data_IF_936514827364
#
_entry.id   IF_936514827364
#
_cell.length_a   1.000
_cell.length_b   1.000
_cell.length_c   1.000
_cell.angle_alpha   90.00
_cell.angle_beta   90.00
_cell.angle_gamma   90.00
#
_symmetry.space_group_name_H-M   'P 1'
#
loop_
_entity.id
_entity.type
_entity.pdbx_description
1 polymer ?
#
# COMPACT_ATOMS: atom_id res chain seq x y z
N UNK A 1 -16.52 -0.97 1.81
CA UNK A 1 -15.04 -0.15 2.02
C UNK A 1 -14.17 -0.99 1.12
N UNK A 2 -13.30 0.10 0.51
CA UNK A 2 -12.49 -0.52 -0.32
C UNK A 2 -11.12 -0.48 -0.21
N UNK A 3 -10.63 -1.77 -0.23
CA UNK A 3 -8.73 -2.01 -0.09
C UNK A 3 -8.14 -1.91 -0.98
N UNK A 4 -6.81 -2.20 -1.03
CA UNK A 4 -5.83 -1.43 -2.32
C UNK A 4 -5.00 -3.07 -2.16
N UNK A 5 -5.66 -3.72 -3.67
CA UNK A 5 -4.42 -4.98 -3.74
C UNK A 5 -4.05 -4.25 -5.60
N UNK A 6 -2.75 -5.60 -5.79
CA UNK A 6 -1.36 -5.34 -6.60
C UNK A 6 -2.60 -5.22 -7.96
N UNK A 7 -3.62 -5.33 -7.99
CA UNK A 7 -4.24 -5.28 -9.28
C UNK A 7 -5.35 -3.94 -9.29
N UNK A 8 -5.02 -3.17 -7.93
CA UNK A 8 -5.85 -1.73 -7.78
C UNK A 8 -6.80 -2.06 -6.69
N UNK A 9 -7.83 -0.80 -6.66
CA UNK A 9 -8.62 -0.44 -5.05
C UNK A 9 -10.16 -1.66 -5.95
N UNK A 10 -10.34 -2.62 -4.19
CA UNK A 10 -11.44 -3.39 -4.50
C UNK A 10 -12.10 -3.12 -3.49
N UNK A 11 -13.62 -3.32 -3.27
CA UNK A 11 -14.57 -3.49 -2.86
C UNK A 11 -14.26 -4.61 -1.27
N UNK A 12 -14.38 -4.43 -0.02
CA UNK A 12 -13.72 -5.63 1.07
C UNK A 12 -14.46 -6.48 0.14
N UNK A 13 -15.75 -6.38 -0.43
CA UNK A 13 -16.98 -7.80 -0.36
C UNK A 13 -16.12 -8.45 -1.33
N UNK A 14 -15.50 -8.07 -2.15
CA UNK A 14 -14.95 -8.37 -3.48
C UNK A 14 -13.86 -9.29 -3.42
N UNK A 15 -13.35 -9.41 -1.96
CA UNK A 15 -11.70 -9.81 -2.00
C UNK A 15 -11.80 -11.55 -1.51
N UNK A 16 -10.97 -12.12 -2.58
CA UNK A 16 -10.86 -13.59 -2.12
C UNK A 16 -9.70 -13.71 -1.56
N UNK A 17 -9.75 -15.14 -1.22
CA UNK A 17 -8.28 -16.09 -0.66
C UNK A 17 -7.28 -15.94 -1.69
N UNK A 18 -6.00 -15.66 -1.56
CA UNK A 18 -4.74 -15.48 -2.80
C UNK A 18 -5.27 -13.91 -3.35
N UNK A 19 -5.92 -13.11 -2.91
CA UNK A 19 -5.24 -12.07 -3.52
C UNK A 19 -4.36 -11.15 -2.87
N UNK A 20 -4.10 -10.05 -3.52
CA UNK A 20 -3.00 -9.66 -2.46
C UNK A 20 -3.29 -8.13 -2.18
N UNK A 21 -3.19 -8.17 -0.95
CA UNK A 21 -3.32 -6.29 -0.34
C UNK A 21 -1.87 -6.14 -0.25
N UNK A 22 -2.30 -4.86 -0.43
CA UNK A 22 -0.98 -3.62 -0.12
C UNK A 22 -0.60 -3.35 1.36
N UNK A 23 0.79 -4.34 2.33
CA UNK A 23 0.66 -4.72 3.23
C UNK A 23 1.62 -3.77 3.57
N UNK A 24 2.62 -3.71 4.79
CA UNK A 24 4.13 -3.13 5.40
C UNK A 24 4.27 -4.33 5.71
N UNK A 25 5.96 -4.46 5.01
CA UNK A 25 6.38 -5.18 5.73
C UNK A 25 7.65 -4.71 7.13
N UNK A 26 8.52 -6.17 7.84
CA UNK A 26 9.15 -5.91 9.00
C UNK A 26 10.17 -3.62 9.09
N UNK A 27 10.01 -4.01 7.86
CA UNK A 27 11.26 -2.91 7.83
C UNK A 27 10.26 -1.54 7.08
N UNK A 28 9.10 -1.59 7.42
CA UNK A 28 7.46 -0.98 6.91
C UNK A 28 7.79 0.10 5.94
N UNK A 29 7.95 -1.04 4.57
CA UNK A 29 8.00 -0.80 3.44
C UNK A 29 6.78 -1.69 2.84
N UNK A 30 5.99 -0.70 1.22
CA UNK A 30 4.64 -1.43 1.86
C UNK A 30 5.15 -2.55 0.41
N UNK A 31 4.21 -3.45 0.61
CA UNK A 31 4.39 -4.84 -0.01
C UNK A 31 2.86 -5.52 -0.15
N UNK A 32 3.10 -6.00 -1.42
CA UNK A 32 1.64 -6.87 -1.33
C UNK A 32 2.04 -8.14 -0.89
N UNK A 33 0.70 -8.14 0.29
CA UNK A 33 0.88 -9.79 0.78
C UNK A 33 -0.75 -10.54 0.93
N UNK A 34 -0.38 -12.02 0.50
CA UNK A 34 -1.38 -12.61 0.19
C UNK A 34 -2.47 -12.57 1.00
N UNK A 35 -3.75 -12.62 0.83
CA UNK A 35 -4.82 -12.63 1.75
C UNK A 35 -4.95 -14.52 1.66
N UNK A 36 -5.03 -14.40 3.38
CA UNK A 36 -5.16 -15.77 3.56
C UNK A 36 -6.36 -16.19 4.05
N UNK A 37 -7.30 -15.68 5.08
CA UNK A 37 -8.51 -15.88 5.33
C UNK A 37 -9.42 -14.76 5.19
N UNK A 38 -10.63 -14.94 5.07
CA UNK A 38 -11.62 -13.35 4.88
C UNK A 38 -12.48 -13.53 6.04
N UNK A 39 -12.65 -12.82 6.83
CA UNK A 39 -13.89 -12.91 8.03
C UNK A 39 -14.84 -12.28 7.73
N UNK A 40 -16.04 -11.97 7.74
CA UNK A 40 -16.85 -11.57 7.60
C UNK A 40 -18.11 -11.33 9.04
N UNK A 41 -18.22 -10.55 9.04
CA UNK A 41 -19.59 -10.28 10.34
C UNK A 41 -20.78 -9.27 10.23
N UNK A 42 -21.02 -9.54 10.82
CA UNK A 42 -22.61 -8.17 11.18
C UNK A 42 -22.77 -7.56 11.88
N UNK A 43 -22.61 -6.18 11.83
CA UNK A 43 -22.37 -5.16 12.82
C UNK A 43 -23.42 -4.10 12.56
N UNK A 44 -24.54 -3.80 13.86
CA UNK A 44 -25.82 -2.76 14.00
C UNK A 44 -24.83 -1.41 14.17
N UNK A 45 -23.44 -1.62 14.32
CA UNK A 45 -23.02 -0.17 14.63
C UNK A 45 -21.60 0.06 13.82
N UNK A 46 -21.16 1.04 13.44
CA UNK A 46 -20.00 1.17 12.28
C UNK A 46 -19.67 2.70 12.74
N UNK A 47 -18.20 3.50 13.29
CA UNK A 47 -17.78 4.27 12.96
C UNK A 47 -17.28 5.24 11.80
N UNK A 48 -17.74 5.91 11.74
CA UNK A 48 -17.37 6.74 10.57
C UNK A 48 -16.57 7.99 10.71
N UNK A 49 -15.16 7.66 10.43
CA UNK A 49 -13.99 8.94 10.64
C UNK A 49 -13.64 9.55 9.07
N UNK A 50 -13.96 10.70 9.24
CA UNK A 50 -13.78 12.07 8.17
C UNK A 50 -12.31 12.59 8.73
N UNK A 51 -11.24 12.51 7.49
CA UNK A 51 -10.09 12.94 7.40
C UNK A 51 -9.51 14.17 6.61
N UNK A 52 -8.89 15.19 6.59
CA UNK A 52 -8.75 16.48 5.50
C UNK A 52 -8.80 15.64 4.00
N UNK A 53 -9.33 16.40 3.36
CA UNK A 53 -9.49 16.58 2.00
C UNK A 53 -10.30 15.43 1.48
N UNK A 54 -11.52 14.95 2.27
CA UNK A 54 -12.70 14.66 2.01
C UNK A 54 -12.52 13.01 2.07
N UNK A 55 -11.93 12.23 2.63
CA UNK A 55 -11.12 11.16 3.00
C UNK A 55 -12.23 10.49 4.71
N UNK A 56 -13.47 9.18 3.81
CA UNK A 56 -14.10 8.68 4.85
C UNK A 56 -14.08 7.27 5.16
N UNK A 57 -14.01 6.48 6.44
CA UNK A 57 -13.70 5.02 6.93
C UNK A 57 -14.34 4.90 7.52
N UNK A 58 -15.14 4.14 6.88
CA UNK A 58 -15.73 3.34 7.88
C UNK A 58 -15.80 1.86 8.66
N UNK A 59 -15.67 1.99 9.93
CA UNK A 59 -15.09 0.63 10.72
C UNK A 59 -15.87 0.55 11.72
N UNK A 60 -15.40 -0.65 12.59
CA UNK A 60 -16.14 -0.79 13.70
C UNK A 60 -15.33 -0.26 14.43
N UNK A 61 -15.48 0.00 16.15
CA UNK A 61 -15.28 0.84 16.77
C UNK A 61 -14.00 0.05 17.11
N UNK A 62 -13.74 -0.91 17.19
CA UNK A 62 -12.07 -1.57 17.97
C UNK A 62 -11.24 -1.95 16.72
N UNK A 63 -11.45 -1.09 15.57
CA UNK A 63 -10.37 -1.62 14.55
C UNK A 63 -9.85 -0.19 15.05
N UNK A 64 -8.10 -0.79 14.78
CA UNK A 64 -7.14 -0.26 15.14
C UNK A 64 -6.67 0.72 13.51
N UNK A 65 -5.95 2.07 14.27
CA UNK A 65 -5.61 2.89 13.70
C UNK A 65 -4.47 3.92 14.03
N UNK A 66 -3.38 3.74 13.02
CA UNK A 66 -2.45 4.49 13.54
C UNK A 66 -2.11 5.96 13.40
N UNK A 67 -2.03 6.35 14.61
CA UNK A 67 -1.92 7.92 14.88
C UNK A 67 -0.91 7.86 15.26
N UNK A 68 -0.50 9.61 14.80
CA UNK A 68 0.76 10.26 14.98
C UNK A 68 1.19 10.67 16.70
N UNK A 69 2.26 9.92 17.13
CA UNK A 69 2.44 10.39 18.71
C UNK A 69 1.48 9.39 19.76
N UNK A 70 0.53 8.65 18.53
CA UNK A 70 -0.41 7.74 20.14
C UNK A 70 0.01 6.59 19.48
N UNK A 71 1.13 6.41 18.46
CA UNK A 71 0.83 4.45 18.05
C UNK A 71 -0.69 3.99 17.71
N UNK A 72 -0.26 2.41 17.39
CA UNK A 72 -2.16 1.50 17.29
C UNK A 72 -3.20 2.01 18.33
N UNK A 73 -4.26 2.75 17.80
CA UNK A 73 -5.09 2.76 18.47
C UNK A 73 -6.32 2.50 17.91
N UNK A 74 -7.46 1.97 18.93
CA UNK A 74 -8.61 1.99 18.21
C UNK A 74 -9.55 2.82 17.74
N UNK A 75 -10.41 2.42 16.47
CA UNK A 75 -11.40 3.79 16.05
C UNK A 75 -12.14 4.64 16.92
N UNK A 76 -12.44 3.72 18.19
CA UNK A 76 -13.15 4.28 18.80
C UNK A 76 -12.28 5.49 19.54
N UNK A 77 -10.78 4.97 19.84
CA UNK A 77 -10.07 6.19 20.46
C UNK A 77 -9.36 7.46 19.24
N UNK A 78 -9.74 7.32 18.33
CA UNK A 78 -9.38 8.33 17.68
C UNK A 78 -10.40 10.25 18.10
N UNK A 79 -9.90 10.94 18.01
CA UNK A 79 -10.30 12.08 18.04
C UNK A 79 -10.25 12.92 17.43
N UNK A 80 -11.33 14.02 16.83
CA UNK A 80 -11.03 15.19 16.08
C UNK A 80 -9.29 15.70 16.53
N UNK A 81 -9.02 15.92 15.34
CA UNK A 81 -7.54 16.96 15.51
C UNK A 81 -6.25 15.55 15.56
N UNK A 82 -6.66 14.53 15.90
CA UNK A 82 -5.71 13.73 15.37
C UNK A 82 -5.16 13.39 14.04
N UNK A 83 -3.51 13.08 14.20
CA UNK A 83 -3.19 13.18 12.76
C UNK A 83 -2.86 11.47 12.54
N UNK A 84 -3.43 10.93 11.37
CA UNK A 84 -3.72 9.08 11.31
C UNK A 84 -3.15 9.72 10.24
N UNK A 85 -2.37 8.48 10.12
CA UNK A 85 -1.63 7.50 8.91
C UNK A 85 -2.19 7.72 7.61
N UNK A 86 -2.01 8.53 6.25
CA UNK A 86 -2.70 7.97 5.03
C UNK A 86 -1.39 8.06 4.21
N UNK A 87 -2.04 7.40 3.09
CA UNK A 87 -1.32 7.08 1.78
C UNK A 87 -1.10 8.36 0.64
N UNK A 88 -0.40 8.76 0.46
CA UNK A 88 0.07 10.29 -0.58
C UNK A 88 -0.68 9.83 -1.31
N UNK A 89 -1.94 11.04 -2.08
CA UNK A 89 -2.04 10.48 -3.53
C UNK A 89 -3.44 10.03 -4.24
N UNK A 90 -4.53 10.28 -3.63
CA UNK A 90 -6.14 9.50 -3.81
C UNK A 90 -6.24 10.34 -5.15
N UNK A 91 -5.61 11.23 -5.90
CA UNK A 91 -6.26 11.56 -7.20
C UNK A 91 -6.39 10.05 -8.17
N UNK A 92 -6.49 9.19 -7.31
CA UNK A 92 -6.61 7.76 -8.74
C UNK A 92 -7.37 6.78 -8.05
N UNK A 93 -8.55 7.44 -7.68
CA UNK A 93 -9.21 5.72 -7.65
C UNK A 93 -10.42 5.81 -7.79
N UNK A 94 -12.05 7.14 -8.59
CA UNK A 94 -12.96 6.55 -9.32
C UNK A 94 -12.65 5.56 -10.17
N UNK A 95 -13.56 5.05 -10.10
CA UNK A 95 -14.09 3.27 -10.82
C UNK A 95 -12.73 3.66 -12.16
N UNK A 96 -11.74 2.60 -12.29
CA UNK A 96 -11.89 2.47 -14.33
C UNK A 96 -10.85 1.63 -14.77
N UNK A 97 -10.28 0.31 -15.10
CA UNK A 97 -10.28 -0.77 -15.72
C UNK A 97 -8.37 -0.58 -15.95
N UNK A 98 -7.99 -1.36 -14.69
CA UNK A 98 -6.44 -1.42 -14.35
C UNK A 98 -5.88 -1.42 -15.78
N UNK A 99 -5.54 -0.30 -16.19
CA UNK A 99 -4.62 -0.33 -17.32
C UNK A 99 -3.10 -0.68 -16.58
N UNK A 100 -2.75 -2.40 -16.44
CA UNK A 100 -1.16 -2.62 -16.14
C UNK A 100 -0.37 -2.17 -17.10
N UNK A 101 1.30 -1.53 -16.87
CA UNK A 101 1.75 -1.18 -17.53
C UNK A 101 3.04 -2.22 -17.41
N UNK A 102 4.04 -2.40 -18.37
CA UNK A 102 5.18 -2.91 -18.09
C UNK A 102 6.44 -2.16 -17.85
N UNK A 103 7.04 -2.16 -16.74
CA UNK A 103 8.14 -1.27 -16.92
C UNK A 103 9.15 -1.62 -17.51
N UNK A 104 9.57 -1.29 -19.02
CA UNK A 104 10.43 -1.73 -19.39
C UNK A 104 11.18 -0.57 -20.88
N UNK A 105 11.91 -1.01 -21.43
CA UNK A 105 12.18 0.12 -22.68
C UNK A 105 11.24 1.13 -23.35
N UNK A 106 9.79 0.22 -23.15
CA UNK A 106 8.66 0.83 -24.41
C UNK A 106 8.29 2.21 -23.07
N UNK A 107 8.24 2.06 -21.89
CA UNK A 107 7.68 2.88 -20.96
C UNK A 107 8.83 3.94 -21.21
N UNK A 108 9.75 4.11 -20.99
CA UNK A 108 10.99 4.74 -21.01
C UNK A 108 10.71 5.69 -21.98
N UNK A 109 10.46 5.00 -23.39
CA UNK A 109 10.40 5.75 -24.49
C UNK A 109 9.05 6.45 -24.36
N UNK A 110 8.22 6.33 -24.17
CA UNK A 110 7.18 6.81 -24.20
C UNK A 110 6.87 8.12 -23.29
N UNK A 111 7.28 7.60 -21.71
CA UNK A 111 8.00 9.20 -21.05
C UNK A 111 8.17 10.03 -21.65
N UNK A 112 9.78 9.53 -22.17
CA UNK A 112 10.78 10.48 -23.22
C UNK A 112 9.88 11.06 -24.09
N UNK A 113 8.74 10.60 -24.68
CA UNK A 113 8.25 11.30 -25.59
C UNK A 113 7.29 12.39 -25.39
N UNK A 114 6.15 12.00 -23.60
CA UNK A 114 5.65 13.06 -23.59
C UNK A 114 6.31 14.05 -22.96
N UNK A 115 7.67 13.64 -22.69
CA UNK A 115 8.52 15.08 -21.68
C UNK A 115 8.86 16.01 -22.62
N UNK A 116 8.89 15.31 -24.07
CA UNK A 116 9.40 16.55 -24.81
C UNK A 116 8.67 16.63 -25.92
N UNK A 117 8.07 16.41 -26.75
CA UNK A 117 7.12 16.89 -27.63
C UNK A 117 5.09 16.38 -26.99
N UNK A 118 5.40 15.36 -26.24
CA UNK A 118 3.81 14.93 -25.83
C UNK A 118 2.46 15.77 -25.49
N UNK A 119 1.51 15.89 -25.85
CA UNK A 119 0.62 16.44 -25.24
C UNK A 119 -0.52 15.89 -24.25
N UNK A 120 -0.68 16.49 -22.97
CA UNK A 120 -2.25 15.78 -22.11
C UNK A 120 -3.19 16.61 -22.13
N UNK A 121 -4.04 16.32 -22.86
CA UNK A 121 -5.61 17.17 -22.73
C UNK A 121 -6.62 16.49 -22.61
N UNK A 122 -7.48 17.08 -21.60
CA UNK A 122 -8.50 16.26 -21.25
C UNK A 122 -8.43 14.58 -20.95
N UNK A 123 -8.50 13.44 -21.67
CA UNK A 123 -8.40 12.44 -20.95
C UNK A 123 -7.84 11.56 -22.49
N UNK A 124 -7.14 12.70 -23.16
CA UNK A 124 -6.07 12.32 -24.03
C UNK A 124 -4.93 12.92 -24.10
N UNK A 125 -4.12 11.67 -24.73
CA UNK A 125 -2.66 11.80 -24.88
C UNK A 125 -1.98 12.22 -26.32
N UNK A 126 -1.69 12.86 -26.31
CA UNK A 126 -1.81 13.63 -27.60
C UNK A 126 0.05 13.45 -28.28
N UNK A 127 0.29 13.27 -29.62
CA UNK A 127 1.95 13.46 -30.24
C UNK A 127 1.79 13.95 -31.38
N UNK A 128 2.05 15.41 -31.67
CA UNK A 128 1.95 15.08 -33.11
C UNK A 128 3.35 15.76 -33.93
N UNK A 129 3.96 15.10 -34.62
CA UNK A 129 5.18 15.35 -34.85
C UNK A 129 5.33 15.32 -36.47
N UNK A 130 6.65 16.00 -37.29
CA UNK A 130 6.64 16.02 -38.49
C UNK A 130 7.42 14.51 -39.13
N UNK A 131 7.87 13.92 -38.03
CA UNK A 131 8.80 12.96 -38.25
C UNK A 131 7.53 11.35 -38.04
N UNK A 132 7.34 10.87 -39.16
CA UNK A 132 6.54 9.48 -39.11
C UNK A 132 7.11 8.44 -38.21
N UNK A 133 8.17 7.98 -37.84
CA UNK A 133 9.48 7.12 -37.17
C UNK A 133 9.14 7.23 -35.66
N UNK A 134 9.16 8.69 -35.61
CA UNK A 134 9.00 9.11 -34.19
C UNK A 134 7.25 8.80 -33.54
N UNK A 135 6.88 9.34 -34.72
CA UNK A 135 5.02 8.37 -34.11
C UNK A 135 4.62 7.30 -33.98
N UNK A 136 5.38 6.37 -35.12
CA UNK A 136 5.52 4.77 -34.99
C UNK A 136 6.05 4.37 -33.72
N UNK A 137 7.44 4.94 -32.86
CA UNK A 137 7.90 4.07 -32.24
C UNK A 137 6.91 4.66 -31.18
N UNK A 138 6.21 6.12 -30.80
CA UNK A 138 5.50 6.34 -29.57
C UNK A 138 4.23 5.46 -29.92
N UNK A 139 3.56 4.97 -30.78
CA UNK A 139 2.33 4.41 -30.59
C UNK A 139 2.86 2.96 -30.43
N UNK A 140 3.58 2.75 -30.91
CA UNK A 140 4.60 1.38 -30.57
C UNK A 140 4.68 0.95 -29.07
N UNK A 141 5.24 2.02 -28.22
CA UNK A 141 5.22 1.85 -27.03
C UNK A 141 4.22 2.12 -26.04
N UNK A 142 3.06 3.20 -26.83
CA UNK A 142 1.50 2.79 -25.89
C UNK A 142 1.38 1.75 -25.73
N UNK A 143 1.60 0.77 -26.99
CA UNK A 143 1.04 -0.53 -27.45
C UNK A 143 1.62 -1.95 -26.37
N UNK A 144 2.85 -1.49 -26.65
CA UNK A 144 3.44 -2.40 -26.01
C UNK A 144 3.86 -2.06 -24.51
N UNK A 145 3.73 -0.92 -23.68
CA UNK A 145 3.53 -0.97 -22.43
C UNK A 145 2.31 -0.81 -21.80
N UNK A 146 1.18 -0.40 -22.79
CA UNK A 146 -0.15 -0.59 -21.53
C UNK A 146 -1.35 -1.06 -22.66
N UNK A 147 -0.40 -1.96 -23.84
CA UNK A 147 -1.82 -2.76 -24.43
C UNK A 147 -2.98 -1.87 -25.40
N UNK A 148 -2.84 -0.53 -25.13
CA UNK A 148 -3.83 -0.16 -26.19
C UNK A 148 -3.56 0.52 -27.47
N UNK A 149 -4.64 0.40 -28.18
CA UNK A 149 -4.20 0.35 -29.65
C UNK A 149 -4.24 1.65 -29.87
N UNK A 150 -3.15 2.04 -30.52
CA UNK A 150 -3.24 3.55 -31.58
C UNK A 150 -2.99 3.56 -32.61
N UNK A 151 -3.50 4.59 -33.50
CA UNK A 151 -3.72 4.72 -34.58
C UNK A 151 -2.99 6.22 -35.11
N UNK A 152 -2.09 6.08 -36.41
CA UNK A 152 -2.05 7.50 -36.96
C UNK A 152 -2.18 7.63 -37.79
N UNK A 153 -2.54 9.17 -37.36
CA UNK A 153 -3.27 10.13 -38.51
C UNK A 153 -2.06 10.83 -39.83
N UNK A 154 -2.29 10.98 -40.48
CA UNK A 154 -1.68 11.66 -41.16
C UNK A 154 -2.15 13.32 -41.29
N UNK A 155 -1.75 14.41 -40.74
CA UNK A 155 -2.58 15.85 -40.77
C UNK A 155 -1.39 16.92 -41.83
N UNK A 156 -2.40 17.61 -42.00
CA UNK A 156 -1.53 18.97 -42.79
C UNK A 156 -2.46 20.00 -41.81
N UNK A 157 -1.09 21.18 -41.39
CA UNK A 157 -1.63 22.37 -40.08
C UNK A 157 -0.75 23.70 -40.81
N UNK A 158 -1.25 24.50 -40.63
CA UNK A 158 -0.51 25.95 -40.70
C UNK A 158 0.02 26.13 -39.81
N UNK A 159 1.94 25.71 -40.54
CA UNK A 159 2.82 26.37 -39.64
C UNK A 159 2.81 27.89 -39.27
N UNK A 160 3.01 28.52 -38.39
CA UNK A 160 2.89 30.60 -37.98
C UNK A 160 4.24 30.58 -38.30
N UNK A 161 5.36 29.45 -37.81
CA UNK A 161 6.54 29.66 -37.98
C UNK A 161 7.46 29.58 -38.88
N UNK A 162 6.72 28.59 -40.18
CA UNK A 162 7.24 28.21 -41.55
C UNK A 162 5.92 28.97 -42.65
N UNK A 163 5.00 29.61 -41.93
CA UNK A 163 4.18 30.24 -42.59
C UNK A 163 3.63 29.72 -44.10
N UNK A 164 4.00 28.27 -43.78
CA UNK A 164 3.21 26.89 -44.68
C UNK A 164 2.65 26.04 -43.89
N UNK A 165 2.02 25.13 -44.63
CA UNK A 165 1.09 24.03 -44.53
C UNK A 165 1.88 22.88 -44.61
N UNK A 166 2.25 22.11 -43.17
CA UNK A 166 3.67 20.96 -43.12
C UNK A 166 2.55 19.78 -42.97
N UNK A 167 2.99 18.96 -43.31
CA UNK A 167 2.57 17.72 -42.68
C UNK A 167 2.98 17.28 -41.59
N UNK A 168 1.94 16.33 -41.16
CA UNK A 168 2.57 16.08 -39.77
C UNK A 168 1.42 14.33 -39.26
N UNK A 169 2.39 14.33 -38.37
CA UNK A 169 1.81 12.85 -38.04
C UNK A 169 0.74 12.99 -36.54
N UNK A 170 -0.08 12.58 -36.57
CA UNK A 170 -0.55 12.47 -35.03
C UNK A 170 -1.31 11.21 -34.83
N UNK A 171 -0.59 11.06 -33.11
CA UNK A 171 -0.96 9.70 -32.27
C UNK A 171 -1.87 10.52 -31.38
N UNK A 172 -2.80 9.72 -31.19
CA UNK A 172 -4.17 10.07 -30.25
C UNK A 172 -4.22 8.84 -29.61
N UNK A 173 -4.38 8.87 -28.16
CA UNK A 173 -5.07 7.63 -27.11
C UNK A 173 -6.09 8.60 -26.43
N UNK A 174 -6.84 8.43 -26.50
CA UNK A 174 -8.04 8.49 -25.38
C UNK A 174 -8.44 7.85 -24.53
N UNK A 175 -7.88 7.63 -23.50
CA UNK A 175 -7.71 6.98 -22.08
C UNK A 175 -7.59 8.08 -21.08
N UNK A 176 -8.86 8.09 -20.53
CA UNK A 176 -8.80 8.58 -18.95
C UNK A 176 -8.02 8.21 -18.23
N UNK A 177 -7.74 6.92 -17.37
CA UNK A 177 -6.43 6.16 -17.20
C UNK A 177 -5.48 6.34 -17.05
N UNK A 178 -4.63 6.30 -18.26
CA UNK A 178 -3.24 6.51 -19.10
C UNK A 178 -3.27 7.86 -18.64
N UNK A 179 -3.74 8.80 -18.84
CA UNK A 179 -4.06 10.33 -18.45
C UNK A 179 -3.70 10.65 -16.52
N UNK A 180 -4.04 9.81 -16.18
CA UNK A 180 -3.92 9.61 -14.34
C UNK A 180 -2.86 9.13 -14.10
N UNK A 181 -2.29 8.41 -15.14
CA UNK A 181 -1.03 7.16 -14.41
C UNK A 181 0.15 8.74 -15.07
N UNK A 182 -0.27 9.13 -16.08
CA UNK A 182 0.97 10.20 -16.26
C UNK A 182 1.11 11.20 -15.30
N UNK A 183 0.23 11.82 -15.01
CA UNK A 183 -0.37 12.40 -13.91
C UNK A 183 0.87 11.88 -13.39
N UNK A 184 0.51 10.70 -12.76
CA UNK A 184 1.57 10.29 -11.35
C UNK A 184 3.09 9.97 -11.87
N UNK A 185 2.83 9.62 -12.99
CA UNK A 185 4.38 9.88 -13.18
C UNK A 185 5.31 11.32 -13.31
N UNK A 186 4.33 12.19 -13.46
CA UNK A 186 4.89 13.51 -13.34
C UNK A 186 4.54 14.21 -12.02
N UNK A 187 3.84 13.28 -10.81
CA UNK A 187 4.00 13.95 -9.52
C UNK A 187 3.15 15.65 -10.01
N UNK A 188 2.16 15.64 -10.79
CA UNK A 188 1.11 16.48 -11.16
C UNK A 188 0.84 16.79 -12.28
N UNK A 189 0.85 18.49 -13.37
CA UNK A 189 0.21 18.23 -13.80
C UNK A 189 1.27 18.99 -15.25
N UNK A 190 1.73 17.72 -16.05
CA UNK A 190 2.46 17.53 -17.25
C UNK A 190 2.48 19.86 -17.91
N UNK A 191 1.10 20.42 -17.73
CA UNK A 191 1.18 21.46 -18.91
C UNK A 191 1.99 22.58 -18.26
N UNK A 192 2.35 22.09 -16.59
CA UNK A 192 3.03 22.79 -16.65
C UNK A 192 4.76 22.86 -16.66
N UNK A 193 5.23 23.81 -17.11
CA UNK A 193 6.71 23.94 -17.55
C UNK A 193 7.48 23.67 -16.52
N UNK A 194 7.18 23.10 -15.11
CA UNK A 194 8.19 22.84 -14.11
C UNK A 194 7.97 21.83 -13.73
N UNK A 195 7.87 20.43 -14.41
CA UNK A 195 8.21 19.49 -13.66
C UNK A 195 9.55 18.84 -13.69
N UNK A 196 9.74 17.74 -12.87
CA UNK A 196 10.90 17.30 -12.26
C UNK A 196 10.96 15.86 -12.75
N UNK A 197 11.98 15.58 -12.89
CA UNK A 197 12.19 14.62 -13.38
C UNK A 197 11.68 13.00 -12.78
N UNK A 198 10.95 12.39 -13.50
CA UNK A 198 9.86 11.25 -13.24
C UNK A 198 10.77 9.98 -12.81
N UNK A 199 10.54 9.99 -11.45
CA UNK A 199 11.42 9.10 -11.06
C UNK A 199 11.35 7.23 -11.49
N UNK A 200 10.22 6.91 -11.88
CA UNK A 200 9.72 5.66 -12.59
C UNK A 200 11.20 5.48 -13.58
N UNK A 201 11.90 6.66 -14.74
CA UNK A 201 12.59 6.19 -15.43
C UNK A 201 14.51 5.78 -14.63
N UNK A 202 14.12 6.30 -12.93
CA UNK A 202 15.36 5.89 -12.63
C UNK A 202 15.49 4.29 -12.09
N UNK A 203 14.21 3.84 -12.08
CA UNK A 203 14.34 2.28 -12.02
C UNK A 203 14.77 1.79 -12.39
N UNK A 204 15.24 1.28 -13.81
CA UNK A 204 16.04 0.54 -14.29
C UNK A 204 16.91 1.32 -15.09
N UNK A 205 18.03 0.56 -15.81
CA UNK A 205 18.65 0.84 -16.91
C UNK A 205 17.60 1.21 -18.35
N UNK A 206 17.00 0.34 -18.53
CA UNK A 206 16.30 0.25 -19.52
C UNK A 206 15.06 1.13 -19.76
N UNK A 207 14.88 1.31 -18.91
CA UNK A 207 13.39 2.61 -18.78
C UNK A 207 14.26 3.73 -19.13
N UNK A 208 15.27 3.78 -18.32
CA UNK A 208 16.34 4.95 -18.35
C UNK A 208 16.50 5.47 -19.58
N UNK A 209 17.02 4.46 -20.73
CA UNK A 209 17.48 4.60 -21.69
C UNK A 209 16.12 4.80 -23.15
N UNK A 210 15.13 4.06 -22.61
CA UNK A 210 14.26 4.23 -23.43
C UNK A 210 13.99 6.05 -23.07
N UNK A 211 13.79 5.82 -21.57
CA UNK A 211 12.85 7.45 -21.51
C UNK A 211 14.02 8.37 -22.41
N UNK A 212 15.71 8.33 -22.69
CA UNK A 212 16.53 9.46 -23.21
C UNK A 212 16.34 8.90 -24.99
N UNK A 213 15.75 8.13 -25.19
CA UNK A 213 15.64 7.86 -26.89
C UNK A 213 14.30 8.64 -27.12
N UNK A 214 13.34 8.64 -26.04
CA UNK A 214 12.24 8.95 -26.64
C UNK A 214 12.28 10.71 -26.81
N UNK A 215 13.09 11.20 -25.38
CA UNK A 215 13.05 12.68 -25.41
C UNK A 215 14.05 13.12 -26.69
N UNK A 216 15.01 12.23 -26.72
CA UNK A 216 16.17 12.71 -27.93
C UNK A 216 15.11 13.23 -29.29
N UNK A 217 14.03 12.08 -29.32
CA UNK A 217 13.16 12.02 -30.73
C UNK A 217 12.42 13.30 -31.16
N UNK A 218 12.31 13.76 -29.94
CA UNK A 218 11.53 14.92 -29.52
C UNK A 218 11.99 16.51 -29.84
N UNK A 219 13.01 16.60 -28.19
CA UNK A 219 13.54 17.95 -28.38
C UNK A 219 14.75 17.40 -28.25
N UNK A 220 16.06 16.75 -28.62
CA UNK A 220 17.44 16.21 -29.16
C UNK A 220 17.63 16.16 -30.46
N UNK A 221 19.40 16.59 -30.23
CA UNK A 221 19.82 16.39 -31.54
C UNK A 221 20.83 15.39 -31.08
N UNK A 222 21.10 14.25 -32.26
CA UNK A 222 22.20 13.65 -31.87
C UNK A 222 23.41 14.08 -32.98
N UNK A 223 25.06 14.38 -32.56
CA UNK A 223 26.05 14.97 -33.39
C UNK A 223 26.61 14.02 -33.99
N UNK A 224 26.96 13.90 -35.17
CA UNK A 224 27.77 12.87 -35.81
C UNK A 224 29.47 13.28 -36.35
N UNK A 225 30.25 12.62 -36.01
CA UNK A 225 31.56 13.27 -36.32
C UNK A 225 31.75 12.99 -37.96
N UNK A 226 32.53 13.04 -38.20
CA UNK A 226 32.86 13.26 -40.17
C UNK A 226 33.15 11.65 -40.89
N UNK A 227 33.61 10.99 -39.60
CA UNK A 227 33.08 9.14 -40.11
C UNK A 227 32.02 8.63 -39.85
N UNK A 228 30.79 9.89 -39.56
CA UNK A 228 29.67 9.52 -39.88
C UNK A 228 29.18 8.39 -38.52
N UNK A 229 30.69 8.39 -37.19
CA UNK A 229 30.40 7.89 -36.31
C UNK A 229 29.73 9.29 -34.95
N UNK A 230 29.08 8.45 -34.05
CA UNK A 230 28.38 9.39 -33.24
C UNK A 230 29.57 9.68 -32.26
N UNK A 231 28.69 10.94 -31.66
CA UNK A 231 29.97 11.44 -31.19
C UNK A 231 29.14 11.76 -29.72
N UNK A 232 27.69 12.79 -29.74
CA UNK A 232 27.59 12.59 -28.68
C UNK A 232 25.93 13.79 -28.78
N UNK A 233 25.08 13.23 -27.53
CA UNK A 233 23.63 14.38 -27.92
C UNK A 233 23.64 14.93 -27.22
N UNK A 234 22.68 16.42 -27.62
CA UNK A 234 21.77 16.88 -26.40
C UNK A 234 20.46 17.40 -26.72
N UNK A 235 20.22 17.49 -25.28
CA UNK A 235 18.81 17.75 -25.47
C UNK A 235 18.43 19.21 -24.80
N UNK A 236 17.20 19.42 -25.42
CA UNK A 236 16.85 21.11 -24.99
C UNK A 236 15.62 21.20 -24.25
N UNK A 237 15.44 22.21 -23.50
CA UNK A 237 14.03 22.41 -22.55
C UNK A 237 14.17 23.63 -22.52
N UNK A 238 13.09 24.33 -21.72
CA UNK A 238 12.93 25.25 -21.08
C UNK A 238 12.66 25.11 -19.77
N UNK A 239 12.66 23.70 -19.30
CA UNK A 239 12.12 23.32 -17.75
C UNK A 239 13.88 23.56 -17.36
N UNK A 240 14.01 24.13 -16.35
CA UNK A 240 15.58 24.22 -16.05
C UNK A 240 16.04 23.20 -15.09
N UNK A 241 14.92 23.47 -14.00
CA UNK A 241 14.89 22.29 -13.03
C UNK A 241 14.84 21.21 -13.28
N UNK A 242 14.02 20.09 -14.38
CA UNK A 242 14.39 19.06 -15.43
C UNK A 242 15.72 18.79 -15.94
N UNK A 243 16.46 19.96 -16.22
CA UNK A 243 17.48 19.69 -16.96
C UNK A 243 18.95 19.57 -15.75
N UNK A 244 18.60 20.06 -15.31
CA UNK A 244 19.42 20.20 -13.58
C UNK A 244 19.26 19.36 -13.13
N UNK A 245 18.43 18.57 -12.82
CA UNK A 245 18.16 16.99 -12.16
C UNK A 245 18.66 15.88 -13.12
N UNK A 246 18.83 15.95 -14.90
CA UNK A 246 19.52 15.32 -15.59
C UNK A 246 20.86 15.47 -15.61
N UNK A 247 21.33 16.86 -15.40
CA UNK A 247 22.63 16.96 -15.81
C UNK A 247 23.52 16.28 -14.29
N UNK A 248 22.97 16.75 -13.71
CA UNK A 248 23.68 15.72 -11.60
C UNK A 248 24.03 14.61 -12.47
N UNK A 249 22.95 13.55 -13.49
CA UNK A 249 22.94 12.26 -13.23
C UNK A 249 24.27 12.45 -14.37
N UNK A 250 24.56 12.79 -14.88
CA UNK A 250 25.32 13.18 -16.47
C UNK A 250 26.58 13.42 -15.97
N UNK A 251 26.66 13.94 -14.70
CA UNK A 251 27.77 15.25 -13.98
C UNK A 251 28.03 15.74 -15.05
N UNK A 252 27.39 16.52 -15.78
CA UNK A 252 27.17 17.47 -16.54
C UNK A 252 26.18 18.98 -16.37
N UNK A 253 26.92 20.10 -17.49
CA UNK A 253 26.58 21.56 -17.04
C UNK A 253 25.48 21.71 -18.05
N UNK A 254 24.41 22.68 -17.70
CA UNK A 254 23.51 23.26 -18.38
C UNK A 254 23.84 24.37 -19.00
N UNK A 255 24.04 24.45 -20.31
CA UNK A 255 24.23 25.23 -21.15
C UNK A 255 23.29 26.14 -21.53
N UNK A 256 23.37 27.47 -21.96
CA UNK A 256 22.05 28.75 -22.34
C UNK A 256 22.18 28.30 -24.09
N UNK A 257 21.05 28.41 -24.67
CA UNK A 257 20.66 28.08 -25.86
C UNK A 257 20.62 29.88 -26.75
N UNK A 258 20.85 29.90 -27.60
CA UNK A 258 20.53 31.13 -28.44
C UNK A 258 19.30 32.02 -28.03
N UNK A 259 18.45 31.39 -27.33
CA UNK A 259 16.59 31.95 -27.13
C UNK A 259 16.66 31.69 -26.03
N UNK A 260 15.99 32.83 -25.43
CA UNK A 260 16.64 33.56 -24.46
C UNK A 260 15.50 32.27 -23.19
N UNK A 261 14.93 31.44 -23.58
CA UNK A 261 13.90 31.06 -22.77
C UNK A 261 14.48 29.11 -22.73
N UNK A 262 15.50 29.00 -23.13
CA UNK A 262 15.71 27.31 -23.64
C UNK A 262 17.40 26.87 -23.42
N UNK A 263 17.59 25.91 -22.61
CA UNK A 263 18.64 25.12 -22.23
C UNK A 263 19.11 24.21 -22.91
N UNK A 264 20.38 23.93 -22.58
CA UNK A 264 20.76 22.56 -23.11
C UNK A 264 21.53 21.65 -22.30
N UNK A 265 21.78 20.43 -22.89
CA UNK A 265 22.15 19.66 -22.10
C UNK A 265 22.58 18.29 -22.65
N UNK A 266 24.12 18.44 -22.81
CA UNK A 266 25.14 17.41 -23.30
C UNK A 266 24.43 15.99 -22.73
N UNK A 267 24.37 15.23 -23.75
CA UNK A 267 24.75 13.27 -23.35
C UNK A 267 25.71 13.23 -23.55
N UNK A 268 25.90 12.55 -22.60
CA UNK A 268 27.24 11.07 -23.09
C UNK A 268 26.63 10.26 -24.05
N UNK A 269 27.67 9.81 -25.17
CA UNK A 269 27.36 8.70 -25.77
C UNK A 269 27.05 7.94 -24.84
N UNK A 270 27.87 7.24 -24.18
CA UNK A 270 27.63 5.78 -23.29
C UNK A 270 26.15 5.64 -22.76
N UNK A 271 25.43 6.72 -22.55
CA UNK A 271 23.59 6.65 -22.35
C UNK A 271 22.70 6.58 -23.48
N UNK A 272 23.78 6.48 -24.78
CA UNK A 272 22.76 6.52 -25.64
C UNK A 272 22.77 5.20 -26.41
N UNK A 273 23.73 4.87 -26.36
CA UNK A 273 24.42 3.32 -26.46
C UNK A 273 25.33 2.41 -25.92
N UNK A 274 24.94 1.33 -26.62
CA UNK A 274 25.39 0.13 -25.63
C UNK A 274 27.11 -0.22 -25.24
N UNK A 275 27.25 1.01 -24.92
CA UNK A 275 29.21 1.06 -24.89
C UNK A 275 29.44 0.66 -23.41
N UNK A 276 30.52 0.23 -23.23
CA UNK A 276 31.55 -0.40 -22.11
C UNK A 276 31.64 1.25 -21.08
N UNK A 277 30.47 1.40 -20.00
CA UNK A 277 30.64 2.41 -19.14
C UNK A 277 31.88 2.60 -18.42
N UNK A 278 32.10 4.02 -18.33
CA UNK A 278 32.91 4.55 -17.83
C UNK A 278 33.29 4.38 -15.79
N UNK A 279 33.67 3.94 -15.13
CA UNK A 279 33.70 3.63 -13.62
C UNK A 279 32.98 4.82 -13.12
N UNK A 280 33.22 6.30 -14.02
CA UNK A 280 32.71 7.20 -13.04
C UNK A 280 31.52 7.93 -12.81
N UNK A 281 30.50 6.93 -13.32
CA UNK A 281 28.88 7.01 -13.91
C UNK A 281 27.82 6.48 -12.81
N UNK A 282 27.63 6.48 -11.71
CA UNK A 282 27.44 6.10 -10.71
C UNK A 282 25.93 5.71 -11.22
N UNK A 283 25.66 4.37 -10.87
CA UNK A 283 24.28 3.65 -11.20
C UNK A 283 23.12 4.37 -10.18
N UNK A 284 22.03 4.46 -10.88
CA UNK A 284 20.52 4.20 -10.72
C UNK A 284 20.78 3.67 -9.26
N UNK A 285 20.82 4.55 -8.28
CA UNK A 285 20.01 4.58 -7.35
C UNK A 285 19.07 3.41 -7.01
N UNK A 286 19.16 1.96 -6.92
CA UNK A 286 17.59 1.13 -6.30
C UNK A 286 17.46 2.30 -5.62
N UNK A 287 17.05 3.84 -5.51
CA UNK A 287 16.51 4.65 -4.62
C UNK A 287 17.52 4.01 -3.40
N UNK A 288 18.70 3.93 -3.13
CA UNK A 288 19.08 4.17 -1.09
C UNK A 288 19.09 5.79 -0.99
N UNK A 289 17.76 5.87 -1.24
CA UNK A 289 17.57 6.99 -0.09
C UNK A 289 17.33 6.62 0.99
N UNK A 290 17.90 6.59 2.12
CA UNK A 290 17.67 6.67 3.21
C UNK A 290 16.45 7.66 3.82
N UNK A 291 15.19 6.34 3.79
CA UNK A 291 14.24 7.16 3.69
C UNK A 291 13.62 7.00 5.50
N UNK A 292 13.31 8.37 5.52
CA UNK A 292 11.69 8.97 6.21
C UNK A 292 11.05 8.10 5.33
N UNK A 293 9.53 7.86 5.66
CA UNK A 293 8.19 7.36 5.25
C UNK A 293 8.04 8.55 3.88
N UNK A 294 8.19 8.43 2.27
CA UNK A 294 8.09 8.58 1.30
C UNK A 294 6.55 8.01 1.12
N UNK A 295 5.31 8.10 1.37
CA UNK A 295 4.11 7.96 0.70
C UNK A 295 3.30 7.89 1.34
N UNK A 296 3.53 8.48 2.50
CA UNK A 296 2.71 8.71 3.32
C UNK A 296 2.63 9.92 4.60
N UNK A 297 1.56 10.59 4.79
CA UNK A 297 1.49 11.99 5.08
C UNK A 297 -0.15 11.41 6.14
N UNK A 298 0.79 12.39 7.50
CA UNK A 298 -0.55 12.58 8.25
C UNK A 298 -1.56 13.53 7.95
N UNK A 299 -2.54 13.29 8.27
CA UNK A 299 -3.88 13.86 8.35
C UNK A 299 -4.65 14.16 9.39
N UNK A 300 -5.58 15.12 9.36
CA UNK A 300 -6.29 15.53 10.45
C UNK A 300 -7.35 14.92 10.60
N UNK A 301 -7.97 14.87 11.19
CA UNK A 301 -9.80 13.96 11.17
C UNK A 301 -10.01 15.15 11.74
N UNK A 302 -11.32 15.37 11.03
CA UNK A 302 -12.11 16.23 11.07
C UNK A 302 -13.62 16.13 11.33
N UNK A 303 -14.09 15.46 11.15
CA UNK A 303 -15.06 14.58 11.65
C UNK A 303 -15.14 13.01 12.03
N UNK A 304 -15.77 13.34 13.04
CA UNK A 304 -16.66 11.35 13.70
C UNK A 304 -17.97 11.46 13.76
N UNK A 305 -18.44 10.25 13.23
CA UNK A 305 -19.40 9.91 13.31
C UNK A 305 -19.91 8.58 13.52
N UNK A 306 -21.23 8.07 14.76
CA UNK A 306 -21.54 6.68 14.73
C UNK A 306 -22.70 6.77 13.99
N UNK A 307 -22.54 5.49 13.49
CA UNK A 307 -23.35 4.97 12.52
C UNK A 307 -24.83 3.81 13.03
N UNK A 308 -25.93 3.97 13.10
CA UNK A 308 -26.41 3.24 13.80
C UNK A 308 -27.50 2.44 12.98
N UNK A 309 -27.79 1.36 12.54
CA UNK A 309 -29.34 0.96 12.04
C UNK A 309 -29.81 0.44 12.39
N UNK A 310 -31.35 0.54 12.21
CA UNK A 310 -32.08 -0.98 13.25
C UNK A 310 -32.79 -1.46 11.74
N UNK A 311 -32.67 -1.52 10.76
CA UNK A 311 -33.66 -2.50 9.88
C UNK A 311 -32.33 -3.04 9.19
N UNK A 312 -31.18 -2.52 8.57
CA UNK A 312 -30.09 -3.47 7.68
C UNK A 312 -28.68 -3.23 8.69
N UNK A 313 -28.33 -4.35 8.71
CA UNK A 313 -26.90 -4.68 9.74
C UNK A 313 -25.82 -4.39 8.44
N UNK A 314 -24.91 -3.97 8.82
CA UNK A 314 -23.53 -3.31 8.26
C UNK A 314 -22.95 -5.13 8.54
N UNK A 315 -22.32 -5.20 6.88
CA UNK A 315 -21.27 -6.36 7.06
C UNK A 315 -19.77 -5.67 7.07
N UNK A 316 -19.42 -6.57 7.77
CA UNK A 316 -17.76 -5.85 8.05
C UNK A 316 -17.04 -6.89 7.07
N UNK A 317 -15.84 -6.43 6.76
CA UNK A 317 -14.77 -7.60 6.03
C UNK A 317 -13.21 -7.15 6.76
N UNK A 318 -13.11 -8.83 7.61
CA UNK A 318 -11.45 -8.59 7.52
C UNK A 318 -10.83 -9.78 6.75
N UNK A 319 -9.62 -9.57 6.45
CA UNK A 319 -8.86 -9.92 5.59
C UNK A 319 -7.14 -10.48 7.14
N UNK A 320 -6.79 -11.81 6.60
CA UNK A 320 -5.87 -12.07 7.18
C UNK A 320 -4.36 -12.53 6.23
N UNK A 321 -3.55 -11.60 6.59
CA UNK A 321 -2.66 -11.17 5.07
C UNK A 321 -1.00 -11.62 5.82
N UNK A 322 -0.23 -13.02 5.02
CA UNK A 322 1.13 -14.07 5.44
C UNK A 322 1.95 -12.69 4.50
N UNK A 323 3.29 -12.57 4.68
CA UNK A 323 3.70 -12.82 6.05
C UNK A 323 3.28 -11.46 6.71
N UNK A 324 2.54 -10.50 6.11
CA UNK A 324 2.62 -9.36 7.58
C UNK A 324 0.63 -9.03 6.90
N UNK A 325 0.22 -8.58 7.96
CA UNK A 325 -0.91 -8.64 8.42
C UNK A 325 -1.68 -7.21 8.70
N UNK A 326 -0.64 -6.50 7.69
CA UNK A 326 -1.66 -5.09 7.80
C UNK A 326 -2.13 -4.95 6.56
N UNK A 327 -3.60 -3.97 6.68
CA UNK A 327 -3.85 -3.52 5.19
C UNK A 327 -4.57 -1.99 4.69
N UNK A 328 -4.19 -1.64 4.11
CA UNK A 328 -4.79 -0.17 3.77
C UNK A 328 -6.39 0.02 3.24
N UNK A 329 -7.49 1.16 3.88
CA UNK A 329 -8.46 0.89 4.39
C UNK A 329 -8.94 2.18 3.46
N UNK A 330 -9.18 3.05 2.22
CA UNK A 330 -9.41 3.92 2.12
C UNK A 330 -8.28 5.15 2.14
N UNK A 331 -7.12 4.39 2.32
CA UNK A 331 -5.86 5.16 2.08
C UNK A 331 -5.55 5.50 3.61
N UNK A 332 -6.32 4.60 4.29
CA UNK A 332 -5.80 4.82 5.79
C UNK A 332 -5.18 3.07 6.19
N UNK A 333 -4.18 3.59 7.08
CA UNK A 333 -3.43 2.35 7.48
C UNK A 333 -4.06 1.61 8.68
N UNK A 334 -4.20 0.34 8.44
CA UNK A 334 -5.23 -0.44 9.32
C UNK A 334 -4.43 -1.41 9.52
N UNK A 335 -4.73 -2.48 10.63
CA UNK A 335 -4.08 -4.01 11.35
C UNK A 335 -5.16 -4.48 11.50
N UNK A 336 -4.65 -5.98 11.58
CA UNK A 336 -5.87 -6.69 12.30
C UNK A 336 -5.31 -7.31 13.31
N UNK A 337 -6.27 -6.54 14.64
CA UNK A 337 -6.19 -8.25 15.78
C UNK A 337 -7.13 -7.98 16.39
N UNK A 338 -7.36 -9.34 16.90
CA UNK A 338 -8.76 -9.57 18.10
C UNK A 338 -7.82 -9.75 19.72
N UNK A 339 -6.39 -9.55 19.46
CA UNK A 339 -5.15 -8.00 19.96
C UNK A 339 -3.87 -8.48 18.63
N UNK A 340 -4.14 -9.15 18.14
CA UNK A 340 -3.61 -9.25 16.53
C UNK A 340 -4.59 -10.60 15.69
N UNK A 341 -5.75 -11.02 16.68
CA UNK A 341 -6.90 -11.78 16.34
C UNK A 341 -6.36 -13.09 15.95
N UNK A 342 -5.33 -13.39 16.84
CA UNK A 342 -4.73 -14.95 16.82
C UNK A 342 -4.71 -15.70 17.59
N UNK A 343 -5.85 -17.00 18.22
CA UNK A 343 -6.43 -18.15 18.84
C UNK A 343 -4.99 -18.57 19.85
N UNK A 344 -5.29 -18.54 21.46
CA UNK A 344 -4.44 -19.32 21.76
C UNK A 344 -5.07 -20.81 22.10
N UNK A 345 -4.61 -22.11 21.73
CA UNK A 345 -5.30 -23.01 22.07
C UNK A 345 -4.20 -23.73 23.29
N UNK A 346 -5.30 -24.15 23.99
CA UNK A 346 -5.14 -25.17 24.83
C UNK A 346 -5.74 -25.47 25.78
N UNK A 347 -5.37 -26.00 26.98
CA UNK A 347 -6.32 -27.06 27.90
C UNK A 347 -7.16 -26.10 29.00
N UNK A 348 -8.07 -26.24 29.25
CA UNK A 348 -8.93 -25.39 30.12
C UNK A 348 -9.14 -26.39 31.99
N UNK A 349 -8.50 -26.31 33.07
CA UNK A 349 -8.68 -27.07 33.65
C UNK A 349 -9.69 -26.54 34.80
N UNK A 350 -10.90 -27.54 35.27
CA UNK A 350 -11.86 -26.47 36.20
C UNK A 350 -11.77 -27.95 37.34
N UNK A 351 -11.59 -26.97 38.61
CA UNK A 351 -11.85 -27.62 39.73
C UNK A 351 -12.62 -27.13 40.73
N UNK A 352 -13.75 -27.65 41.42
CA UNK A 352 -14.45 -26.85 42.06
C UNK A 352 -14.79 -27.53 43.32
N UNK A 353 -15.07 -27.05 44.55
CA UNK A 353 -15.89 -28.43 45.91
C UNK A 353 -17.10 -27.57 46.01
N UNK A 354 -17.96 -28.32 46.00
CA UNK A 354 -19.58 -28.18 46.15
C UNK A 354 -19.53 -28.04 47.63
N UNK A 355 -20.94 -27.04 47.99
CA UNK A 355 -21.11 -27.00 49.19
C UNK A 355 -22.71 -27.21 48.71
N UNK A 356 -23.24 -28.23 50.50
CA UNK A 356 -24.38 -28.32 50.70
C UNK A 356 -25.16 -28.96 49.42
N UNK A 357 -24.94 -29.83 48.35
CA UNK A 357 -24.98 -30.76 47.01
C UNK A 357 -25.66 -30.06 45.83
N UNK A 358 -24.93 -29.04 45.45
CA UNK A 358 -25.17 -28.14 44.39
C UNK A 358 -24.19 -28.85 43.15
N UNK A 359 -24.28 -29.54 43.21
CA UNK A 359 -23.04 -30.19 41.99
C UNK A 359 -23.67 -30.33 40.39
N UNK A 360 -22.84 -29.32 39.54
CA UNK A 360 -23.64 -29.12 38.38
C UNK A 360 -22.61 -30.31 37.32
N UNK A 361 -23.57 -30.62 36.39
CA UNK A 361 -23.32 -31.35 34.93
C UNK A 361 -21.78 -30.63 34.36
N UNK A 362 -20.88 -31.79 34.10
CA UNK A 362 -19.50 -31.82 33.51
C UNK A 362 -19.64 -30.91 32.66
N UNK A 363 -20.69 -31.11 31.87
CA UNK A 363 -20.92 -30.06 30.34
C UNK A 363 -21.58 -28.74 30.73
N UNK A 364 -21.91 -28.66 31.79
CA UNK A 364 -22.10 -27.20 31.74
C UNK A 364 -20.43 -26.58 32.19
N UNK A 365 -19.67 -26.98 32.80
CA UNK A 365 -18.24 -26.26 33.01
C UNK A 365 -18.00 -26.36 31.90
N UNK A 366 -17.79 -27.04 30.81
CA UNK A 366 -17.06 -27.09 29.14
C UNK A 366 -18.18 -25.93 28.41
N UNK A 367 -19.44 -25.88 28.97
CA UNK A 367 -20.22 -24.63 27.89
C UNK A 367 -19.81 -23.40 28.67
N UNK A 368 -19.26 -23.47 29.35
CA UNK A 368 -18.87 -22.06 30.29
C UNK A 368 -17.72 -21.97 29.71
N UNK A 369 -16.91 -22.64 29.94
CA UNK A 369 -15.61 -21.77 28.82
C UNK A 369 -15.85 -22.08 27.13
N UNK A 370 -16.76 -22.35 26.85
CA UNK A 370 -17.24 -22.54 24.98
C UNK A 370 -17.85 -21.28 24.94
N UNK A 371 -18.69 -20.98 25.67
CA UNK A 371 -18.89 -19.43 25.69
C UNK A 371 -18.12 -18.47 25.92
N UNK A 372 -17.85 -18.44 27.04
CA UNK A 372 -16.74 -17.01 27.36
C UNK A 372 -15.23 -17.23 26.04
N UNK A 373 -15.41 -18.41 25.50
CA UNK A 373 -13.58 -18.03 24.60
C UNK A 373 -14.31 -17.96 23.19
N UNK A 374 -15.66 -17.84 23.22
CA UNK A 374 -16.02 -17.79 21.80
C UNK A 374 -16.44 -15.99 21.38
N UNK A 375 -15.40 -15.56 22.16
CA UNK A 375 -15.20 -13.83 21.85
C UNK A 375 -13.90 -13.47 22.11
N UNK A 376 -13.28 -12.44 21.81
CA UNK A 376 -12.33 -11.83 21.97
C UNK A 376 -11.59 -11.76 23.62
N UNK A 377 -10.46 -12.93 23.37
CA UNK A 377 -10.23 -12.74 24.94
C UNK A 377 -9.04 -13.05 25.51
N UNK A 378 -8.63 -12.05 26.50
CA UNK A 378 -7.33 -12.28 26.79
C UNK A 378 -7.25 -13.44 27.86
N UNK A 379 -6.01 -14.53 27.76
CA UNK A 379 -5.84 -16.39 28.56
C UNK A 379 -6.36 -15.25 29.83
N UNK A 380 -5.73 -14.58 30.80
CA UNK A 380 -5.91 -14.07 32.26
C UNK A 380 -7.60 -13.62 32.74
N UNK A 381 -8.15 -13.09 31.53
CA UNK A 381 -9.26 -12.87 32.04
C UNK A 381 -10.06 -13.73 31.69
N UNK A 382 -9.78 -14.29 30.86
CA UNK A 382 -10.74 -15.68 30.56
C UNK A 382 -10.71 -16.46 31.62
N UNK A 383 -9.48 -16.79 32.76
CA UNK A 383 -9.15 -17.36 33.45
C UNK A 383 -10.10 -16.59 34.71
N UNK A 384 -10.12 -16.06 34.64
CA UNK A 384 -10.81 -14.95 35.86
C UNK A 384 -12.52 -14.88 35.49
N UNK A 385 -12.61 -14.99 34.37
CA UNK A 385 -14.05 -15.07 34.56
C UNK A 385 -15.03 -16.35 34.39
N UNK A 386 -14.20 -17.30 34.13
CA UNK A 386 -14.56 -18.67 34.12
C UNK A 386 -14.74 -18.94 35.90
N UNK A 387 -13.93 -18.81 36.69
CA UNK A 387 -13.50 -18.91 38.23
C UNK A 387 -14.34 -18.33 38.79
N UNK A 388 -14.99 -17.05 38.29
CA UNK A 388 -15.93 -15.90 39.04
C UNK A 388 -17.28 -16.46 38.56
N UNK A 389 -17.68 -16.84 37.22
CA UNK A 389 -19.05 -17.69 37.09
C UNK A 389 -19.38 -18.72 38.03
N UNK A 390 -18.43 -19.76 38.18
CA UNK A 390 -18.64 -20.54 38.43
C UNK A 390 -18.90 -20.03 40.52
N UNK A 391 -17.89 -19.22 40.63
CA UNK A 391 -18.33 -19.31 41.85
C UNK A 391 -19.73 -18.34 42.31
N UNK A 392 -19.97 -17.48 41.60
CA UNK A 392 -21.70 -16.68 41.73
C UNK A 392 -22.47 -17.92 41.32
N UNK A 393 -22.71 -18.77 40.41
CA UNK A 393 -23.64 -19.39 40.03
C UNK A 393 -23.67 -20.80 41.17
N UNK A 394 -22.24 -21.13 41.42
CA UNK A 394 -22.47 -22.50 42.14
C UNK A 394 -22.65 -22.36 43.18
N UNK A 395 -21.91 -21.10 43.75
CA UNK A 395 -21.66 -20.82 45.29
C UNK A 395 -20.84 -22.05 45.97
N UNK A 396 -19.55 -22.31 45.43
CA UNK A 396 -18.93 -23.62 46.23
C UNK A 396 -18.27 -23.00 47.46
N UNK A 397 -17.26 -24.02 48.06
CA UNK A 397 -16.18 -23.83 48.89
C UNK A 397 -15.40 -23.00 48.54
N UNK A 398 -14.99 -23.39 47.04
CA UNK A 398 -13.76 -22.59 46.67
C UNK A 398 -13.72 -23.74 44.93
N UNK A 399 -13.26 -22.82 43.77
CA UNK A 399 -12.96 -22.97 42.31
C UNK A 399 -11.52 -22.49 42.04
N UNK A 400 -11.14 -23.16 41.35
CA UNK A 400 -9.54 -23.83 40.78
C UNK A 400 -9.94 -23.64 39.32
N UNK A 401 -9.41 -22.23 38.86
CA UNK A 401 -8.80 -22.92 36.84
C UNK A 401 -8.00 -22.45 36.51
N UNK A 402 -7.28 -23.59 35.80
CA UNK A 402 -6.28 -23.37 35.40
C UNK A 402 -6.54 -23.64 33.55
N UNK A 403 -5.48 -22.42 33.12
CA UNK A 403 -5.50 -22.60 31.53
C UNK A 403 -4.08 -22.86 31.11
N UNK A 404 -3.80 -24.01 30.53
CA UNK A 404 -2.35 -23.91 29.40
C UNK A 404 -2.41 -23.92 28.03
N UNK A 405 -2.44 -22.24 27.62
CA UNK A 405 -2.43 -22.33 26.31
C UNK A 405 -1.11 -21.97 25.54
N UNK A 406 -0.88 -22.06 24.19
CA UNK A 406 -0.02 -21.81 23.38
C UNK A 406 -0.76 -20.70 22.87
N UNK A 407 0.41 -19.57 22.82
CA UNK A 407 -0.50 -17.91 22.17
C UNK A 407 0.37 -18.54 20.86
N UNK A 408 -0.40 -18.29 19.91
CA UNK A 408 0.32 -18.02 18.45
C UNK A 408 0.67 -16.69 18.40
N UNK A 409 0.41 -15.79 19.02
CA UNK A 409 1.40 -14.63 18.36
C UNK A 409 3.08 -14.90 19.50
N UNK A 410 2.98 -15.63 19.87
CA UNK A 410 4.25 -15.92 19.99
C UNK A 410 5.56 -16.81 19.21
N UNK A 411 4.15 -17.30 18.77
CA UNK A 411 5.08 -18.88 17.94
C UNK A 411 5.25 -18.29 17.11
N UNK A 412 4.60 -17.69 16.51
CA UNK A 412 4.38 -17.02 15.19
C UNK A 412 4.76 -15.35 14.85
N UNK A 413 5.26 -14.87 15.98
CA UNK A 413 5.73 -13.64 16.34
C UNK A 413 6.88 -13.29 16.75
N UNK A 414 8.29 -12.21 16.84
CA UNK A 414 8.46 -11.82 17.95
C UNK A 414 9.77 -12.67 18.13
N UNK A 415 10.13 -13.61 19.72
CA UNK A 415 11.05 -13.94 19.98
C UNK A 415 11.35 -15.67 19.17
N UNK A 416 9.90 -15.90 18.59
CA UNK A 416 9.21 -16.94 17.74
C UNK A 416 10.04 -18.23 18.43
N UNK A 417 9.12 -18.26 19.68
CA UNK A 417 9.64 -19.95 20.30
C UNK A 417 8.32 -20.82 20.23
N UNK A 418 8.54 -21.78 19.69
CA UNK A 418 7.56 -22.77 18.89
C UNK A 418 7.16 -23.78 20.09
N UNK A 419 6.05 -24.06 20.59
CA UNK A 419 5.91 -25.53 21.72
C UNK A 419 5.61 -24.44 23.00
N UNK A 420 5.75 -23.30 23.33
CA UNK A 420 6.16 -22.81 24.60
C UNK A 420 4.28 -22.54 25.16
N UNK A 421 4.42 -22.95 26.37
CA UNK A 421 2.96 -22.77 27.06
C UNK A 421 2.74 -21.81 27.78
N UNK A 422 1.90 -21.21 27.71
CA UNK A 422 1.72 -19.75 29.41
C UNK A 422 0.65 -20.76 29.82
N UNK A 423 0.98 -20.58 31.13
CA UNK A 423 -0.33 -21.03 31.99
C UNK A 423 -0.47 -19.88 32.55
N UNK A 424 -2.14 -19.55 32.92
CA UNK A 424 -2.56 -18.84 33.69
C UNK A 424 -3.60 -19.11 34.64
N UNK A 425 -3.45 -18.82 36.08
CA UNK A 425 -4.27 -19.30 37.04
C UNK A 425 -5.25 -18.65 38.15
N UNK A 426 -6.35 -19.31 37.92
CA UNK A 426 -7.18 -18.26 38.98
C UNK A 426 -8.13 -19.06 40.48
N UNK A 427 -7.35 -18.78 41.34
CA UNK A 427 -7.98 -19.92 42.79
C UNK A 427 -8.54 -18.57 43.62
N UNK A 428 -9.68 -19.60 43.86
CA UNK A 428 -10.93 -18.89 45.02
C UNK A 428 -11.25 -19.48 46.09
N UNK A 429 -11.94 -19.06 47.14
CA UNK A 429 -12.23 -19.81 48.13
C UNK A 429 -11.65 -20.98 49.11
N UNK A 430 -12.10 -21.95 49.36
CA UNK A 430 -10.54 -23.04 50.14
C UNK A 430 -9.65 -23.40 49.39
N UNK A 431 -9.59 -23.12 47.94
CA UNK A 431 -8.20 -23.50 47.35
C UNK A 431 -7.44 -22.42 47.35
N UNK A 432 -7.86 -21.12 47.90
CA UNK A 432 -7.17 -20.09 48.42
C UNK A 432 -6.22 -20.11 49.86
N UNK A 433 -6.83 -20.85 50.72
CA UNK A 433 -6.56 -20.58 51.81
C UNK A 433 -5.91 -22.05 52.54
N UNK A 434 -6.49 -23.41 51.95
CA UNK A 434 -6.06 -24.30 52.15
C UNK A 434 -4.85 -24.61 50.87
N UNK A 435 -3.68 -25.25 51.42
CA UNK A 435 -2.63 -25.50 50.57
C UNK A 435 -2.84 -26.56 49.85
N UNK A 436 -2.98 -27.58 51.43
CA UNK A 436 -3.06 -28.92 50.92
C UNK A 436 -4.02 -29.28 49.83
N UNK A 437 -5.59 -28.89 49.87
CA UNK A 437 -6.77 -29.14 48.60
C UNK A 437 -6.05 -28.29 47.22
N UNK A 438 -5.36 -27.29 47.38
CA UNK A 438 -4.88 -27.05 46.27
C UNK A 438 -3.51 -27.75 45.26
N UNK A 439 -2.87 -28.65 45.94
CA UNK A 439 -1.97 -29.43 46.23
C UNK A 439 -2.11 -30.83 45.26
N UNK A 440 -3.12 -30.98 45.89
CA UNK A 440 -4.05 -32.92 45.51
C UNK A 440 -4.61 -31.78 43.98
N UNK A 441 -5.15 -30.66 44.18
CA UNK A 441 -6.23 -30.28 42.71
C UNK A 441 -5.12 -30.19 41.44
N UNK A 442 -4.07 -29.81 41.79
CA UNK A 442 -2.94 -29.13 40.98
C UNK A 442 -2.07 -30.62 40.38
N UNK A 443 -1.73 -31.42 41.55
CA UNK A 443 -1.55 -33.03 41.09
C UNK A 443 -2.62 -33.90 40.41
N UNK A 444 -3.39 -33.39 40.22
CA UNK A 444 -4.42 -34.10 39.21
C UNK A 444 -4.34 -33.83 37.84
N UNK A 445 -4.04 -32.44 38.13
CA UNK A 445 -4.14 -32.10 36.54
C UNK A 445 -3.34 -32.01 35.45
N UNK A 446 -1.89 -32.74 36.71
CA UNK A 446 -0.67 -32.83 36.06
C UNK A 446 -0.83 -34.60 35.38
N UNK A 447 -1.42 -35.49 35.88
CA UNK A 447 -1.40 -36.90 35.76
C UNK A 447 -2.02 -36.91 34.36
#
# INVERSE_FOLDING_TARGET
>A
MCVYTKEGVKFAEYIKKGDELLTFDEKKNLVYTKVGEIFKRQVSEILEIEINNGIKIKVTEEHPIYVKGKGWVTANDVIIGDEVLIVKGRSGIKKRRNLTFKKDYNLGYFVGALASDGSIWRNQIRLEVNNRNFAEKFAFSIRESFGLETKIEEISKPSGFLAKIIKQYRVRVVCGELVRIVKDIFEGEKKTKNFHLPKIILENENIFKGFLHGYLDGDGYIYKGKNGKFKYARVFSSNKVFLGELAEIFNSRIGRCSSPNEYELHIPAQWIFELKRKDSYRPFFPSKENFEFKNYEFRMVKNRKIRRTIRKKYIVYNFSCHPFKTFIINGVWVHNCEHHLLPFIGKAHIAYIPRRCRVTGLSKLARVVDILSRRLQVQERLTTQVAEIVMSKLKPQGCMVVIEAEHLCMSMRGVQKQGTLTVTSAVRGIFKTNSKTRSEAMALIKS
#
